data_IF_810836316274
#
_entry.id   IF_810836316274
#
_cell.length_a   1.000
_cell.length_b   1.000
_cell.length_c   1.000
_cell.angle_alpha   90.00
_cell.angle_beta   90.00
_cell.angle_gamma   90.00
#
_symmetry.space_group_name_H-M   'P 1'
#
loop_
_entity.id
_entity.type
_entity.pdbx_description
1 polymer ?
#
# COMPACT_ATOMS: atom_id res chain seq x y z
N UNK A 1 -9.28 -0.79 12.29
CA UNK A 1 -8.59 -2.00 11.80
C UNK A 1 -7.90 -0.80 10.36
N UNK A 2 -6.36 -1.77 10.71
CA UNK A 2 -5.42 -0.89 9.80
C UNK A 2 -5.02 -2.00 8.71
N UNK A 3 -4.75 -1.79 7.46
CA UNK A 3 -4.67 -2.72 6.06
C UNK A 3 -3.14 -1.86 5.67
N UNK A 4 -2.33 -3.17 5.29
CA UNK A 4 -1.31 -2.40 4.53
C UNK A 4 -1.17 -2.96 3.37
N UNK A 5 -1.12 -2.13 2.23
CA UNK A 5 -1.39 -2.32 0.76
C UNK A 5 -0.10 -2.51 0.28
N UNK A 6 0.61 -3.71 -0.40
CA UNK A 6 1.89 -3.67 -0.72
C UNK A 6 1.61 -2.90 -2.46
N UNK A 7 2.69 -2.67 -3.23
CA UNK A 7 2.59 -2.37 -4.77
C UNK A 7 1.56 -1.31 -4.57
N UNK A 8 1.34 -0.36 -3.96
CA UNK A 8 0.14 0.90 -3.72
C UNK A 8 -0.31 1.60 -4.76
N UNK A 9 1.33 1.82 -5.02
CA UNK A 9 1.82 2.51 -6.78
C UNK A 9 0.91 1.84 -8.20
N UNK A 10 0.83 0.29 -8.31
CA UNK A 10 0.60 -0.12 -9.33
C UNK A 10 -0.83 -0.02 -9.64
N UNK A 11 -1.08 -0.99 -10.53
CA UNK A 11 -2.48 -0.46 -11.05
C UNK A 11 -3.49 -1.22 -10.18
N UNK A 12 -3.30 -2.18 -9.76
CA UNK A 12 -4.61 -2.88 -8.49
C UNK A 12 -4.38 -1.92 -7.58
N UNK A 13 -3.24 -1.96 -6.44
CA UNK A 13 -2.86 -1.77 -5.59
C UNK A 13 -3.63 0.28 -5.47
N UNK A 14 -3.38 1.12 -6.51
CA UNK A 14 -4.20 2.53 -6.13
C UNK A 14 -5.95 2.10 -6.18
N UNK A 15 -6.11 1.03 -6.73
CA UNK A 15 -7.56 0.61 -6.51
C UNK A 15 -8.10 0.44 -5.19
N UNK A 16 -7.37 -0.57 -4.86
CA UNK A 16 -7.29 -1.46 -3.60
C UNK A 16 -7.41 -0.28 -2.31
N UNK A 17 -6.21 0.80 -2.43
CA UNK A 17 -6.41 1.88 -1.37
C UNK A 17 -7.27 2.90 -1.74
N UNK A 18 -7.84 3.27 -2.83
CA UNK A 18 -8.95 4.41 -3.08
C UNK A 18 -10.45 3.39 -2.01
N UNK A 19 -10.23 1.98 -2.70
CA UNK A 19 -11.71 1.36 -1.86
C UNK A 19 -11.32 1.42 -0.58
N UNK A 20 -10.23 1.01 0.08
CA UNK A 20 -10.04 0.54 1.66
C UNK A 20 -10.34 1.94 2.28
N UNK A 21 -9.95 2.80 1.85
CA UNK A 21 -10.19 4.66 2.22
C UNK A 21 -11.57 5.03 2.30
N UNK A 22 -11.94 4.62 1.13
CA UNK A 22 -13.37 4.77 0.84
C UNK A 22 -14.60 4.48 2.21
N UNK A 23 -13.86 2.57 2.21
CA UNK A 23 -14.71 1.71 3.39
C UNK A 23 -14.17 2.42 5.06
N UNK A 24 -13.86 3.34 4.90
CA UNK A 24 -13.59 4.10 6.30
C UNK A 24 -12.19 3.52 7.20
N UNK A 25 -11.57 2.81 5.78
CA UNK A 25 -10.07 1.91 6.73
C UNK A 25 -9.06 2.71 6.96
N UNK A 26 -8.33 2.34 8.19
CA UNK A 26 -6.53 3.41 8.18
C UNK A 26 -6.10 2.47 7.02
N UNK A 27 -5.55 2.87 5.96
CA UNK A 27 -4.62 2.48 4.65
C UNK A 27 -3.02 3.06 4.78
N UNK A 28 -2.15 1.46 5.22
CA UNK A 28 -0.82 1.98 5.09
C UNK A 28 -0.48 2.10 3.55
N UNK A 29 -0.37 2.84 2.58
CA UNK A 29 0.44 2.64 1.11
C UNK A 29 1.85 1.83 0.73
N UNK A 30 2.14 1.03 0.91
CA UNK A 30 3.59 0.42 0.91
C UNK A 30 3.82 0.29 -0.96
N UNK A 31 5.05 0.69 -1.46
CA UNK A 31 5.36 0.57 -2.37
C UNK A 31 7.33 0.86 -2.73
N UNK A 32 7.88 0.26 -3.45
CA UNK A 32 9.51 0.70 -3.52
C UNK A 32 9.50 1.62 -4.07
N UNK A 33 8.60 2.39 -4.38
CA UNK A 33 8.43 3.54 -5.51
C UNK A 33 7.38 4.72 -4.69
N UNK A 34 6.56 4.22 -3.36
CA UNK A 34 6.02 5.07 -2.72
C UNK A 34 6.71 5.64 -1.31
N UNK A 35 5.61 6.62 -0.85
CA UNK A 35 6.08 7.33 0.69
C UNK A 35 6.61 6.06 1.65
N UNK A 36 5.89 5.30 1.51
CA UNK A 36 6.25 3.85 2.32
C UNK A 36 6.89 3.04 1.17
N UNK A 37 8.24 2.96 1.42
CA UNK A 37 9.22 2.16 1.06
C UNK A 37 8.92 0.61 1.36
N UNK A 38 8.79 -0.03 0.53
CA UNK A 38 8.56 -1.57 0.67
C UNK A 38 8.76 -2.51 -0.41
N UNK A 39 10.25 -3.20 -0.21
CA UNK A 39 10.55 -4.25 -1.75
C UNK A 39 10.94 -5.72 -0.92
N UNK A 40 9.95 -6.43 -1.64
CA UNK A 40 10.07 -8.22 -1.57
C UNK A 40 11.55 -8.30 -1.73
N UNK A 41 12.15 -7.82 -2.22
CA UNK A 41 13.60 -8.20 -2.75
C UNK A 41 14.41 -7.87 -1.12
N UNK A 42 14.22 -6.50 -0.70
CA UNK A 42 15.22 -6.21 0.05
C UNK A 42 14.78 -6.58 2.19
N UNK A 43 15.62 -7.11 2.48
CA UNK A 43 15.12 -7.47 3.89
C UNK A 43 14.91 -6.60 4.71
N UNK A 44 15.56 -4.98 4.38
CA UNK A 44 15.78 -4.06 5.07
C UNK A 44 14.59 -3.06 5.08
N UNK A 45 13.51 -3.25 4.50
CA UNK A 45 11.96 -3.22 4.15
C UNK A 45 10.94 -3.21 4.66
#
# INVERSE_FOLDING_TARGET
MTVLVTGATGRVGRRVVESAEAAGLTVRAASRSGTVRFDWTDPST
#
